data_IF_634136352924
#
_entry.id   IF_634136352924
#
_cell.length_a   1.000
_cell.length_b   1.000
_cell.length_c   1.000
_cell.angle_alpha   90.00
_cell.angle_beta   90.00
_cell.angle_gamma   90.00
#
_symmetry.space_group_name_H-M   'P 1'
#
loop_
_entity.id
_entity.type
_entity.pdbx_description
1 polymer ?
#
# COMPACT_ATOMS: atom_id res chain seq x y z
N UNK A 1 -9.26 -4.44 -14.45
CA UNK A 1 -9.25 -5.04 -13.63
C UNK A 1 -10.09 -5.74 -12.68
N UNK A 2 -10.41 -6.88 -12.36
CA UNK A 2 -11.21 -7.74 -11.66
C UNK A 2 -10.75 -8.38 -10.46
N UNK A 3 -11.26 -8.38 -9.54
CA UNK A 3 -10.45 -9.07 -8.29
C UNK A 3 -11.08 -10.69 -8.68
N UNK A 4 -10.56 -12.20 -8.75
CA UNK A 4 -10.76 -13.24 -8.71
C UNK A 4 -10.75 -13.56 -7.36
N UNK A 5 -10.08 -13.37 -5.90
CA UNK A 5 -9.83 -14.16 -4.94
C UNK A 5 -9.56 -13.10 -4.12
N UNK A 6 -10.13 -13.05 -2.71
CA UNK A 6 -9.18 -12.23 -1.56
C UNK A 6 -8.85 -13.35 -0.60
N UNK A 7 -7.72 -13.41 0.21
CA UNK A 7 -7.76 -14.78 0.66
C UNK A 7 -6.19 -14.25 2.01
N UNK A 8 -6.08 -14.93 2.75
CA UNK A 8 -5.54 -14.26 4.14
C UNK A 8 -4.31 -15.16 4.39
N UNK A 9 -3.29 -15.58 4.49
CA UNK A 9 -2.37 -16.15 4.91
C UNK A 9 -2.63 -16.95 6.63
N UNK A 10 -2.85 -15.51 7.44
CA UNK A 10 -3.40 -16.49 8.60
C UNK A 10 -4.82 -16.45 8.29
N UNK A 11 -5.79 -17.20 8.83
CA UNK A 11 -7.13 -16.80 9.02
C UNK A 11 -7.53 -15.74 9.54
N UNK A 12 -8.32 -15.37 9.35
CA UNK A 12 -8.89 -14.17 10.19
C UNK A 12 -9.65 -14.25 11.82
N UNK A 13 -10.16 -15.29 11.47
CA UNK A 13 -10.34 -16.16 12.80
C UNK A 13 -8.96 -16.11 13.82
N UNK A 14 -8.00 -15.94 13.34
CA UNK A 14 -6.90 -16.07 14.33
C UNK A 14 -6.54 -14.89 14.83
N UNK A 15 -6.67 -13.99 14.29
CA UNK A 15 -6.62 -12.07 14.80
C UNK A 15 -7.22 -12.62 16.24
N UNK A 16 -6.38 -11.94 17.22
CA UNK A 16 -6.46 -12.03 18.98
C UNK A 16 -7.54 -10.38 18.83
N UNK A 17 -7.15 -9.77 18.23
CA UNK A 17 -7.61 -8.13 18.40
C UNK A 17 -8.28 -7.34 17.20
N UNK A 18 -9.08 -8.15 16.81
CA UNK A 18 -9.44 -7.63 14.93
C UNK A 18 -9.37 -5.43 15.32
N UNK A 19 -9.70 -4.82 16.71
CA UNK A 19 -9.33 -3.82 16.44
C UNK A 19 -8.06 -3.09 16.59
N UNK A 20 -6.87 -3.55 16.76
CA UNK A 20 -5.53 -3.58 16.84
C UNK A 20 -4.55 -4.24 16.98
N UNK A 21 -4.82 -4.33 15.51
CA UNK A 21 -3.59 -5.70 14.58
C UNK A 21 -3.30 -5.32 13.43
N UNK A 22 -2.65 -6.05 12.94
CA UNK A 22 -2.86 -6.25 11.11
C UNK A 22 -2.84 -7.53 10.28
N UNK A 23 -3.28 -7.48 9.00
CA UNK A 23 -2.81 -8.60 8.59
C UNK A 23 -2.14 -8.32 7.35
N UNK A 24 -1.41 -9.62 6.66
CA UNK A 24 -1.26 -9.65 5.21
C UNK A 24 -2.31 -10.14 4.51
N UNK A 25 -2.85 -10.00 3.25
CA UNK A 25 -3.82 -9.92 2.36
C UNK A 25 -3.41 -10.19 0.83
N UNK A 26 -3.80 -11.66 0.33
CA UNK A 26 -3.22 -11.25 -0.90
C UNK A 26 -4.67 -11.62 -1.74
N UNK A 27 -4.70 -10.80 -2.86
CA UNK A 27 -5.22 -10.06 -3.56
C UNK A 27 -5.12 -10.64 -5.62
N UNK A 28 -5.91 -11.49 -5.51
CA UNK A 28 -5.41 -12.43 -6.58
C UNK A 28 -6.63 -11.82 -7.77
N UNK A 29 -5.73 -11.34 -9.31
CA UNK A 29 -6.94 -10.86 -10.06
C UNK A 29 -6.32 -11.30 -11.00
N UNK A 30 -7.45 -10.94 -12.02
CA UNK A 30 -7.79 -12.07 -13.36
C UNK A 30 -7.00 -11.90 -15.01
N UNK A 31 -5.60 -11.41 -14.35
CA UNK A 31 -4.28 -11.15 -15.18
C UNK A 31 -3.57 -12.24 -14.48
N UNK A 32 -3.88 -13.07 -13.70
CA UNK A 32 -3.11 -13.76 -12.98
C UNK A 32 -1.84 -13.33 -11.82
N UNK A 33 -2.06 -11.82 -11.93
CA UNK A 33 -1.50 -11.13 -10.83
C UNK A 33 -1.38 -11.37 -9.13
N UNK A 34 -1.21 -11.65 -8.38
CA UNK A 34 -1.86 -11.60 -7.03
C UNK A 34 -0.44 -10.65 -6.47
N UNK A 35 -1.33 -9.53 -5.53
CA UNK A 35 -0.70 -8.26 -5.40
C UNK A 35 -1.00 -8.69 -3.67
N UNK A 36 0.11 -8.59 -2.71
CA UNK A 36 0.53 -8.71 -1.46
C UNK A 36 0.24 -6.92 -0.82
N UNK A 37 -0.63 -6.79 0.20
CA UNK A 37 -0.75 -5.54 0.75
C UNK A 37 -0.85 -6.19 2.34
N UNK A 38 -0.07 -5.38 3.01
CA UNK A 38 -0.74 -5.09 4.99
C UNK A 38 -1.80 -4.33 4.93
N UNK A 39 -2.91 -5.51 5.54
CA UNK A 39 -4.21 -3.93 5.80
C UNK A 39 -3.94 -4.01 7.78
N UNK A 40 -3.80 -2.78 7.93
CA UNK A 40 -3.62 -2.38 9.37
C UNK A 40 -5.10 -1.90 10.06
N UNK A 41 -4.75 -1.63 11.22
CA UNK A 41 -6.18 -0.63 12.04
C UNK A 41 -5.24 0.26 12.71
N UNK A 42 -6.12 1.52 12.50
CA UNK A 42 -5.43 2.82 13.46
C UNK A 42 -4.50 2.53 14.75
N UNK A 43 -5.20 1.83 15.20
CA UNK A 43 -4.85 1.43 16.66
C UNK A 43 -3.62 0.81 16.76
N UNK A 44 -3.34 0.02 15.69
CA UNK A 44 -1.98 -0.72 15.53
C UNK A 44 -0.80 0.04 15.54
N UNK A 45 -1.35 1.40 14.93
CA UNK A 45 -0.44 1.90 14.32
C UNK A 45 -0.27 2.67 15.61
N UNK A 46 -0.80 2.90 16.15
CA UNK A 46 -0.68 3.89 17.77
C UNK A 46 -0.21 2.81 18.13
N UNK A 47 -0.20 1.74 18.77
CA UNK A 47 1.05 0.81 19.40
C UNK A 47 1.91 0.86 19.10
N UNK A 48 2.54 0.70 17.73
CA UNK A 48 3.49 0.40 17.46
C UNK A 48 4.06 1.62 17.86
N UNK A 49 4.02 2.61 17.56
CA UNK A 49 4.13 4.04 17.75
C UNK A 49 4.99 4.27 19.18
N UNK A 50 4.06 3.57 20.23
CA UNK A 50 3.84 3.54 21.73
C UNK A 50 5.33 2.67 21.97
N UNK A 51 5.29 1.38 21.26
CA UNK A 51 6.41 0.37 22.17
C UNK A 51 7.66 0.96 21.54
N UNK A 52 7.39 1.61 20.02
CA UNK A 52 9.08 2.34 19.46
C UNK A 52 9.09 3.73 19.97
N UNK A 53 8.67 3.85 20.90
CA UNK A 53 8.95 5.73 21.92
C UNK A 53 8.51 6.64 20.36
N UNK A 54 8.04 7.11 19.25
CA UNK A 54 8.09 7.21 18.17
C UNK A 54 6.89 7.99 18.47
N UNK A 55 6.97 9.18 17.80
CA UNK A 55 5.57 10.29 17.62
C UNK A 55 5.44 9.76 16.43
N UNK A 56 5.97 9.27 15.84
CA UNK A 56 5.75 9.04 13.82
C UNK A 56 6.18 7.34 13.44
N UNK A 57 5.67 6.94 12.53
CA UNK A 57 6.67 5.78 11.75
C UNK A 57 7.18 6.07 11.07
N UNK A 58 8.20 5.33 10.78
CA UNK A 58 9.55 4.96 10.15
C UNK A 58 9.46 5.05 8.61
N UNK A 59 9.68 5.43 7.51
CA UNK A 59 9.38 5.38 6.29
C UNK A 59 9.20 3.54 5.74
N UNK A 60 8.16 3.59 5.55
CA UNK A 60 8.05 2.13 4.63
C UNK A 60 7.06 1.66 3.83
N UNK A 61 7.11 0.66 3.31
CA UNK A 61 5.40 0.55 2.05
C UNK A 61 4.23 0.69 2.61
N UNK A 62 3.49 1.03 2.10
CA UNK A 62 1.90 2.09 2.86
C UNK A 62 1.23 0.73 2.81
N UNK A 63 0.56 0.86 3.68
CA UNK A 63 -0.38 0.19 4.27
C UNK A 63 -1.98 0.41 3.95
N UNK A 64 -2.88 -0.50 3.46
CA UNK A 64 -4.22 -0.30 4.00
C UNK A 64 -4.76 0.10 5.35
N UNK A 65 -5.99 0.81 5.22
CA UNK A 65 -6.31 1.13 6.99
C UNK A 65 -8.02 0.66 6.64
N UNK A 66 -8.02 -0.20 7.73
CA UNK A 66 -9.75 -0.54 8.14
C UNK A 66 -9.89 -0.09 9.44
N UNK A 67 -11.41 0.63 10.01
CA UNK A 67 -11.64 0.33 11.23
C UNK A 67 -11.31 -1.06 12.16
N UNK A 68 -11.97 -1.78 12.09
CA UNK A 68 -11.53 -2.95 11.87
C UNK A 68 -11.02 -4.33 11.02
N UNK A 69 -10.86 -5.18 11.55
CA UNK A 69 -9.89 -6.70 10.57
C UNK A 69 -11.33 -7.90 10.60
N UNK A 70 -12.09 -7.07 9.57
CA UNK A 70 -13.18 -7.43 9.36
C UNK A 70 -12.94 -8.33 7.71
N UNK A 71 -13.61 -9.01 6.83
CA UNK A 71 -14.12 -9.37 5.84
C UNK A 71 -14.70 -8.66 4.96
N UNK A 72 -15.68 -8.21 5.41
CA UNK A 72 -16.33 -7.14 5.02
C UNK A 72 -15.50 -5.27 4.51
N UNK A 73 -15.09 -5.25 6.02
CA UNK A 73 -14.12 -3.85 6.16
C UNK A 73 -13.01 -3.79 4.86
N UNK A 74 -12.06 -5.46 5.08
CA UNK A 74 -10.87 -5.27 4.05
C UNK A 74 -11.37 -5.29 2.78
N UNK A 75 -12.62 -5.98 2.55
CA UNK A 75 -13.11 -6.23 1.19
C UNK A 75 -13.33 -5.09 0.39
N UNK A 76 -14.19 -4.14 1.25
CA UNK A 76 -14.59 -2.59 0.63
C UNK A 76 -13.56 -1.83 0.46
N UNK A 77 -13.02 -1.98 1.35
CA UNK A 77 -11.57 -1.03 1.45
C UNK A 77 -11.00 -1.51 0.09
N UNK A 78 -10.09 -3.17 -0.40
CA UNK A 78 -9.67 -3.34 -1.93
C UNK A 78 -10.60 -3.05 -2.53
N UNK A 79 -11.84 -2.63 -2.46
CA UNK A 79 -12.67 -2.43 -3.90
C UNK A 79 -12.40 -1.15 -4.42
N UNK A 80 -12.11 -0.35 -3.54
CA UNK A 80 -11.55 1.10 -4.07
C UNK A 80 -10.07 1.36 -4.82
N UNK A 81 -9.18 -0.19 -4.26
CA UNK A 81 -8.13 0.46 -4.55
C UNK A 81 -7.56 -0.82 -6.08
N UNK A 82 -8.73 -1.32 -6.65
CA UNK A 82 -9.15 -1.62 -7.93
C UNK A 82 -9.63 -1.29 -8.55
N UNK A 83 -10.10 -0.13 -8.17
CA UNK A 83 -10.21 1.31 -9.03
C UNK A 83 -9.38 2.01 -10.14
N UNK A 84 -10.02 2.14 -11.43
CA UNK A 84 -9.23 2.81 -11.96
C UNK A 84 -7.30 1.87 -12.50
N UNK A 85 -7.79 0.94 -12.88
CA UNK A 85 -7.15 -0.07 -13.49
C UNK A 85 -6.83 -0.24 -12.51
N UNK A 86 -7.05 -0.55 -11.20
CA UNK A 86 -5.97 -1.20 -9.66
C UNK A 86 -4.82 0.00 -10.12
N UNK A 87 -4.97 0.96 -9.86
CA UNK A 87 -3.75 2.25 -9.22
C UNK A 87 -3.08 2.06 -8.38
N UNK A 88 -3.81 2.25 -7.29
CA UNK A 88 -3.52 2.12 -6.24
C UNK A 88 -2.89 0.58 -5.42
N UNK A 89 -3.44 -0.20 -5.71
CA UNK A 89 -2.84 -1.89 -5.81
C UNK A 89 -1.28 -2.11 -6.26
N UNK A 90 -1.04 -1.58 -7.87
CA UNK A 90 0.06 -1.39 -7.93
C UNK A 90 0.77 -0.69 -7.55
N UNK A 91 0.40 0.48 -7.34
CA UNK A 91 1.53 2.05 -6.57
C UNK A 91 1.75 0.98 -4.87
N UNK A 92 0.71 0.45 -4.47
CA UNK A 92 1.21 -0.01 -3.15
C UNK A 92 2.06 -1.02 -3.20
N UNK A 93 2.53 -1.97 -4.12
CA UNK A 93 2.70 -3.32 -4.02
C UNK A 93 4.48 -3.23 -4.43
N UNK A 94 3.93 -2.06 -5.86
CA UNK A 94 5.60 -1.98 -5.97
C UNK A 94 6.75 -0.88 -5.01
N UNK A 95 5.69 -0.07 -4.87
CA UNK A 95 6.33 0.87 -3.28
C UNK A 95 7.20 0.13 -1.93
N UNK A 96 6.50 -1.06 -2.24
CA UNK A 96 7.56 -1.70 -1.21
C UNK A 96 8.72 -2.60 -2.13
N UNK A 97 8.89 -2.68 -3.39
CA UNK A 97 10.20 -2.87 -4.52
C UNK A 97 11.12 -2.01 -4.31
N UNK A 98 12.68 -2.14 -4.24
CA UNK A 98 13.97 -1.04 -4.14
C UNK A 98 14.03 -1.12 -5.12
N UNK A 99 14.13 -1.99 -6.32
CA UNK A 99 14.24 -2.15 -7.75
C UNK A 99 13.17 -1.98 -8.63
N UNK A 100 13.79 -2.05 -9.79
CA UNK A 100 13.01 -1.53 -10.67
C UNK A 100 12.56 -0.51 -11.58
N UNK A 101 11.28 0.18 -11.69
CA UNK A 101 10.69 1.12 -11.68
C UNK A 101 10.83 2.14 -10.44
N UNK A 102 10.92 1.91 -9.33
CA UNK A 102 10.93 2.53 -7.79
C UNK A 102 12.25 2.70 -7.83
N UNK A 103 13.16 2.12 -8.28
CA UNK A 103 14.78 2.17 -7.88
C UNK A 103 15.25 3.65 -7.72
N UNK A 104 16.13 3.62 -6.83
CA UNK A 104 16.98 4.88 -7.13
C UNK A 104 17.26 5.73 -8.59
N UNK A 105 17.91 5.28 -8.62
CA UNK A 105 18.54 5.41 -10.41
C UNK A 105 17.17 5.50 -10.93
N UNK A 106 16.15 5.16 -11.69
CA UNK A 106 14.71 5.31 -12.42
C UNK A 106 13.96 6.65 -11.83
N UNK A 107 14.09 6.61 -10.43
CA UNK A 107 13.93 7.41 -10.11
C UNK A 107 14.80 8.90 -9.92
N UNK A 108 15.23 9.23 -9.90
CA UNK A 108 16.44 10.36 -9.81
C UNK A 108 16.53 10.55 -11.56
N UNK A 109 16.69 9.95 -12.42
CA UNK A 109 16.35 9.93 -13.85
C UNK A 109 14.96 10.76 -13.99
N UNK A 110 13.65 10.22 -13.87
CA UNK A 110 12.68 11.11 -13.60
C UNK A 110 12.30 12.21 -13.35
N UNK A 111 13.01 12.36 -11.86
CA UNK A 111 13.19 14.03 -11.33
C UNK A 111 14.40 14.78 -12.14
N UNK A 112 15.18 14.62 -13.61
CA UNK A 112 16.17 14.76 -13.61
C UNK A 112 15.23 15.97 -14.81
N UNK A 113 14.03 14.93 -15.41
CA UNK A 113 13.33 14.92 -16.70
C UNK A 113 12.18 16.24 -16.36
N UNK A 114 11.80 15.86 -15.05
CA UNK A 114 10.93 17.21 -14.51
C UNK A 114 11.35 18.39 -14.12
N UNK A 115 12.42 18.30 -13.60
CA UNK A 115 13.50 19.70 -13.56
C UNK A 115 13.67 20.13 -14.86
N UNK A 116 14.38 19.44 -15.47
CA UNK A 116 14.62 20.33 -16.62
C UNK A 116 13.22 20.98 -17.45
N UNK A 117 11.85 20.09 -17.25
CA UNK A 117 10.46 20.61 -18.40
C UNK A 117 10.59 22.41 -17.50
N UNK A 118 10.64 22.44 -15.58
CA UNK A 118 10.60 23.54 -14.80
C UNK A 118 11.30 24.11 -15.54
N UNK A 119 12.19 24.04 -15.51
CA UNK A 119 13.88 25.31 -15.70
C UNK A 119 13.37 26.00 -17.46
N UNK A 120 12.84 24.79 -18.41
CA UNK A 120 12.53 25.04 -19.61
C UNK A 120 11.16 26.53 -19.83
N UNK A 121 10.52 25.96 -18.95
CA UNK A 121 9.07 27.00 -18.65
C UNK A 121 9.21 28.07 -18.06
N UNK A 122 10.30 28.01 -16.77
CA UNK A 122 10.41 29.83 -16.39
C UNK A 122 11.14 30.45 -16.82
N UNK A 123 12.39 29.86 -18.16
CA UNK A 123 13.09 30.91 -18.68
C UNK A 123 11.97 31.17 -20.14
N UNK A 124 11.09 31.25 -20.15
CA UNK A 124 10.03 31.82 -21.50
C UNK A 124 9.04 32.98 -20.69
N UNK A 125 9.21 32.84 -19.16
CA UNK A 125 8.42 34.23 -18.49
C UNK A 125 9.29 35.43 -18.24
#
# INVERSE_FOLDING_TARGET
>A
MKIVKISYPTPLSDVKDIENDNIDVFIEMEDRMTYTVVVATPKNILLQMDNEGLDYLPAGPPCIFVKKLTEENIANAIKTYVKDDAYWLKLYFLAGEREGVFSTSAMNDMLKLIKKVNDDISTQE
#
